data_IF_789483723798
#
_entry.id   IF_789483723798
#
_cell.length_a   1.000
_cell.length_b   1.000
_cell.length_c   1.000
_cell.angle_alpha   90.00
_cell.angle_beta   90.00
_cell.angle_gamma   90.00
#
_symmetry.space_group_name_H-M   'P 1'
#
loop_
_entity.id
_entity.type
_entity.pdbx_description
1 polymer ?
#
# COMPACT_ATOMS: atom_id res chain seq x y z
N UNK A 1 -11.77 17.99 26.24
CA UNK A 1 -12.40 17.98 24.77
C UNK A 1 -11.27 15.97 24.29
N UNK A 2 -11.74 15.22 23.70
CA UNK A 2 -11.14 14.02 23.96
C UNK A 2 -10.32 14.32 22.65
N UNK A 3 -9.07 14.35 22.83
CA UNK A 3 -7.83 13.88 21.67
C UNK A 3 -7.96 12.38 21.51
N UNK A 4 -8.46 12.14 20.21
CA UNK A 4 -8.68 10.71 19.72
C UNK A 4 -7.86 10.64 18.60
N UNK A 5 -6.84 10.83 19.14
CA UNK A 5 -5.14 10.31 18.30
C UNK A 5 -5.68 8.98 17.16
N UNK A 6 -6.56 8.13 17.61
CA UNK A 6 -7.21 6.77 16.53
C UNK A 6 -5.96 6.37 15.94
N UNK A 7 -5.14 6.07 15.69
CA UNK A 7 -4.22 5.49 14.49
C UNK A 7 -4.57 4.30 13.87
N UNK A 8 -4.86 4.60 11.98
CA UNK A 8 -5.44 3.93 11.53
C UNK A 8 -5.26 2.26 11.93
N UNK A 9 -5.80 1.40 11.75
CA UNK A 9 -5.19 -0.10 11.18
C UNK A 9 -6.16 -0.80 10.61
N UNK A 10 -5.89 -1.64 9.46
CA UNK A 10 -6.81 -2.32 8.56
C UNK A 10 -5.92 -4.02 8.33
N UNK A 11 -6.83 -4.85 7.79
CA UNK A 11 -6.22 -5.99 7.91
C UNK A 11 -7.52 -7.06 6.83
N UNK A 12 -6.25 -7.72 6.44
CA UNK A 12 -6.71 -8.77 4.95
C UNK A 12 -8.11 -9.21 4.75
N UNK A 13 -9.14 -9.38 5.68
CA UNK A 13 -10.49 -9.15 5.38
C UNK A 13 -11.29 -7.71 4.50
N UNK A 14 -11.08 -6.56 5.06
CA UNK A 14 -11.49 -5.55 5.01
C UNK A 14 -10.43 -4.74 3.28
N UNK A 15 -9.16 -5.50 3.54
CA UNK A 15 -8.45 -4.74 2.36
C UNK A 15 -8.44 -5.31 1.34
N UNK A 16 -8.91 -7.06 0.99
CA UNK A 16 -8.83 -8.07 0.26
C UNK A 16 -10.30 -7.61 -0.73
N UNK A 17 -11.55 -6.78 -0.06
CA UNK A 17 -12.49 -6.92 -0.85
C UNK A 17 -12.49 -4.88 -1.82
N UNK A 18 -10.85 -5.14 -2.02
CA UNK A 18 -10.55 -3.75 -2.84
C UNK A 18 -9.57 -4.09 -3.19
N UNK A 19 -9.50 -5.50 -3.89
CA UNK A 19 -8.55 -5.53 -4.68
C UNK A 19 -8.65 -5.22 -5.64
N UNK A 20 -7.77 -4.51 -6.17
CA UNK A 20 -7.98 -4.37 -7.79
C UNK A 20 -7.35 -4.72 -9.08
N UNK A 21 -6.58 -5.47 -8.53
CA UNK A 21 -5.58 -6.53 -9.27
C UNK A 21 -5.95 -8.14 -9.21
N UNK A 22 -7.30 -8.39 -8.98
CA UNK A 22 -7.77 -9.96 -9.07
C UNK A 22 -6.78 -10.95 -10.20
N UNK A 23 -7.03 -10.30 -11.75
CA UNK A 23 -6.54 -11.08 -12.57
C UNK A 23 -5.15 -11.00 -12.90
N UNK A 24 -4.03 -10.55 -11.51
CA UNK A 24 -2.61 -10.77 -11.83
C UNK A 24 -2.38 -11.58 -10.99
N UNK A 25 -1.51 -12.15 -11.42
CA UNK A 25 -0.24 -13.30 -10.49
C UNK A 25 0.55 -12.15 -9.94
N UNK A 26 0.63 -12.77 -8.23
CA UNK A 26 1.42 -12.66 -7.05
C UNK A 26 2.82 -13.14 -7.58
N UNK A 27 3.89 -11.81 -7.59
CA UNK A 27 5.50 -12.29 -7.66
C UNK A 27 5.94 -12.70 -6.62
N UNK A 28 5.44 -11.68 -5.09
CA UNK A 28 6.34 -11.72 -4.12
C UNK A 28 5.16 -11.58 -2.88
N UNK A 29 5.46 -11.82 -1.94
CA UNK A 29 4.91 -11.13 -0.65
C UNK A 29 5.76 -10.31 0.51
N UNK A 30 5.01 -9.24 0.82
CA UNK A 30 5.67 -8.59 2.41
C UNK A 30 5.25 -8.42 3.26
N UNK A 31 5.96 -8.70 4.30
CA UNK A 31 5.29 -9.29 5.58
C UNK A 31 6.14 -8.25 6.45
N UNK A 32 5.16 -7.49 7.24
CA UNK A 32 5.74 -6.90 8.63
C UNK A 32 6.83 -5.28 8.22
N UNK A 33 6.60 -4.82 7.23
CA UNK A 33 7.51 -4.03 6.88
C UNK A 33 7.14 -2.60 7.14
N UNK A 34 8.28 -2.04 7.59
CA UNK A 34 7.99 -0.89 7.64
C UNK A 34 8.02 0.21 6.88
N UNK A 35 7.32 1.69 6.53
CA UNK A 35 7.58 2.18 5.13
C UNK A 35 6.82 3.81 5.49
N UNK A 36 6.33 4.43 4.34
CA UNK A 36 6.15 5.94 4.26
C UNK A 36 5.52 5.96 3.07
N UNK A 37 3.75 6.56 3.83
CA UNK A 37 3.20 7.26 1.99
C UNK A 37 3.52 8.41 1.77
N UNK A 38 3.53 7.97 0.43
CA UNK A 38 3.90 8.96 -0.25
C UNK A 38 3.27 9.58 -1.59
N UNK A 39 3.24 10.77 -2.22
CA UNK A 39 2.69 11.10 -3.30
C UNK A 39 3.16 10.90 -4.36
N UNK A 40 2.82 9.79 -5.31
CA UNK A 40 3.00 9.57 -6.60
C UNK A 40 2.88 10.75 -7.97
N UNK A 41 1.41 11.20 -7.50
CA UNK A 41 0.95 11.66 -8.49
C UNK A 41 -0.33 13.12 -8.29
N UNK A 42 -0.50 13.74 -8.24
CA UNK A 42 -1.41 14.66 -7.92
C UNK A 42 -2.67 14.11 -7.46
N UNK A 43 -2.94 12.55 -7.48
CA UNK A 43 -4.21 11.81 -7.00
C UNK A 43 -3.84 10.44 -6.67
N UNK A 44 -2.72 10.01 -6.75
CA UNK A 44 -2.17 9.09 -6.61
C UNK A 44 -0.98 8.74 -5.09
N UNK A 45 -1.58 7.80 -4.48
CA UNK A 45 -0.43 7.54 -3.28
C UNK A 45 0.39 6.42 -3.53
N UNK A 46 1.55 5.91 -2.90
CA UNK A 46 2.82 4.68 -2.76
C UNK A 46 3.07 5.05 -1.49
N UNK A 47 3.89 3.60 -1.44
CA UNK A 47 4.33 3.02 -0.48
C UNK A 47 5.74 2.67 -0.25
N UNK A 48 6.83 3.60 0.03
CA UNK A 48 8.41 3.75 0.14
C UNK A 48 8.74 2.89 1.36
N UNK A 49 9.69 2.13 1.33
CA UNK A 49 10.20 1.02 2.42
C UNK A 49 11.60 0.59 2.32
N UNK A 50 12.42 0.75 3.30
CA UNK A 50 13.61 0.04 3.34
C UNK A 50 13.73 -0.97 2.89
N UNK A 51 14.53 -1.43 1.77
CA UNK A 51 15.42 -2.39 1.35
C UNK A 51 14.49 -2.64 -0.02
N UNK A 52 13.56 -2.11 -0.22
CA UNK A 52 12.90 -1.91 -1.53
C UNK A 52 13.36 -1.12 -3.12
N UNK A 53 14.13 -1.51 -3.92
CA UNK A 53 14.56 -0.98 -5.16
C UNK A 53 13.54 -0.14 -5.70
N UNK A 54 12.19 -0.81 -5.80
CA UNK A 54 10.76 0.10 -6.46
C UNK A 54 9.97 0.80 -5.27
N UNK A 55 9.59 1.12 -5.73
CA UNK A 55 8.32 2.19 -5.28
C UNK A 55 7.18 1.17 -5.43
N UNK A 56 6.39 0.69 -4.50
CA UNK A 56 4.80 0.42 -4.39
C UNK A 56 3.81 1.16 -4.44
N UNK A 57 2.77 0.50 -5.25
CA UNK A 57 1.69 1.10 -5.77
C UNK A 57 0.14 0.78 -5.27
N UNK A 58 -0.17 0.70 -3.94
CA UNK A 58 -1.13 -0.23 -3.50
C UNK A 58 -2.61 0.41 -3.98
N UNK A 59 -3.37 -0.39 -5.15
CA UNK A 59 -4.56 0.16 -5.35
C UNK A 59 -5.97 -0.02 -4.13
N UNK A 60 -5.26 -0.66 -2.85
CA UNK A 60 -6.36 -0.61 -2.18
C UNK A 60 -6.14 0.05 -1.08
N UNK A 61 -5.17 1.43 -0.99
CA UNK A 61 -4.82 2.43 0.02
C UNK A 61 -6.02 2.43 0.66
N UNK A 62 -6.44 2.39 2.16
CA UNK A 62 -7.73 3.30 2.94
C UNK A 62 -7.77 4.43 2.42
N UNK A 63 -8.56 5.17 2.20
CA UNK A 63 -8.98 6.38 2.58
C UNK A 63 -8.07 7.24 3.70
N UNK A 64 -8.44 6.79 4.85
CA UNK A 64 -7.71 7.16 6.03
C UNK A 64 -6.49 7.91 5.72
N UNK A 65 -5.84 7.10 4.84
CA UNK A 65 -4.03 7.13 4.72
C UNK A 65 -3.25 7.27 3.46
N UNK A 66 -4.83 7.72 2.37
CA UNK A 66 -4.19 8.72 1.71
C UNK A 66 -3.90 10.37 1.84
N UNK A 67 -2.40 10.17 2.53
CA UNK A 67 -2.03 11.26 3.26
C UNK A 67 -0.30 10.91 3.15
N UNK A 68 0.25 11.78 2.36
CA UNK A 68 2.01 11.82 2.18
C UNK A 68 2.58 12.30 3.41
N UNK A 69 3.51 11.46 3.82
CA UNK A 69 4.29 11.54 5.06
C UNK A 69 3.66 10.38 6.13
N UNK A 70 2.54 9.99 6.02
CA UNK A 70 2.26 8.39 7.55
C UNK A 70 3.30 7.69 7.17
N UNK A 71 3.79 7.32 8.40
CA UNK A 71 4.60 5.94 8.33
C UNK A 71 3.57 5.11 8.65
N UNK A 72 3.95 3.32 8.37
CA UNK A 72 2.98 2.66 8.38
C UNK A 72 4.17 1.43 8.52
N UNK A 73 3.57 0.55 9.23
CA UNK A 73 3.62 -1.47 9.20
C UNK A 73 2.84 -1.62 8.41
N UNK A 74 3.04 -2.30 7.21
CA UNK A 74 2.41 -2.99 6.07
C UNK A 74 2.82 -4.76 5.62
N UNK A 75 1.81 -5.50 5.22
CA UNK A 75 1.81 -6.11 4.73
C UNK A 75 1.01 -6.48 3.26
N UNK A 76 2.11 -7.54 2.37
CA UNK A 76 0.80 -7.03 1.08
C UNK A 76 1.32 -8.67 0.33
N UNK A 77 0.95 -8.68 -1.40
CA UNK A 77 0.95 -8.69 -2.33
C UNK A 77 1.81 -8.20 -3.49
N UNK A 78 2.89 -8.41 -3.67
CA UNK A 78 3.30 -7.55 -4.90
C UNK A 78 2.95 -8.34 -6.54
N UNK A 79 2.59 -7.46 -7.28
CA UNK A 79 1.40 -8.14 -8.54
C UNK A 79 2.02 -7.96 -9.89
N UNK A 80 2.41 -8.75 -10.57
CA UNK A 80 3.35 -8.90 -12.15
C UNK A 80 2.25 -7.40 -12.72
N UNK A 81 3.67 -6.89 -13.55
CA UNK A 81 3.22 -5.68 -14.31
C UNK A 81 3.25 -6.13 -15.97
N UNK A 82 1.96 -5.81 -16.01
CA UNK A 82 2.53 -6.41 -17.86
C UNK A 82 3.35 -5.26 -18.75
N UNK A 83 4.12 -6.24 -19.55
CA UNK A 83 5.23 -5.44 -20.13
C UNK A 83 4.78 -4.25 -20.99
N UNK A 84 3.30 -3.89 -21.44
CA UNK A 84 2.81 -3.13 -22.08
C UNK A 84 2.90 -1.89 -21.40
N UNK A 85 2.92 -1.82 -19.66
CA UNK A 85 2.61 -1.21 -19.11
C UNK A 85 3.42 -0.12 -18.21
N UNK A 86 3.56 0.86 -18.37
CA UNK A 86 4.16 2.12 -18.22
C UNK A 86 3.48 2.65 -16.88
N UNK A 87 4.43 2.02 -15.51
CA UNK A 87 3.66 2.18 -13.96
C UNK A 87 4.55 3.10 -13.45
N UNK A 88 4.13 4.33 -12.46
CA UNK A 88 4.63 4.82 -11.67
C UNK A 88 5.84 4.01 -10.52
N UNK A 89 5.07 2.40 -10.28
CA UNK A 89 5.05 1.99 -9.06
C UNK A 89 4.93 0.73 -9.38
N UNK A 90 5.34 -0.55 -8.60
CA UNK A 90 4.80 -2.18 -8.25
C UNK A 90 3.73 -2.19 -7.95
N UNK A 91 2.62 -2.60 -8.33
CA UNK A 91 1.10 -3.34 -8.23
C UNK A 91 1.39 -3.81 -7.25
N UNK A 92 0.70 -3.28 -5.94
CA UNK A 92 0.90 -3.66 -4.77
C UNK A 92 -0.51 -3.86 -4.23
N UNK A 93 -0.99 -5.16 -3.50
CA UNK A 93 -2.21 -5.25 -2.66
C UNK A 93 -2.02 -5.22 -1.42
N UNK A 94 -2.01 -4.86 -0.57
CA UNK A 94 -2.29 -4.69 1.01
C UNK A 94 -2.84 -5.86 1.58
N UNK A 95 -2.49 -6.26 2.31
CA UNK A 95 -3.53 -7.11 3.11
C UNK A 95 -3.37 -7.26 4.88
N UNK A 96 -2.31 -6.44 5.37
CA UNK A 96 -2.55 -5.76 6.19
C UNK A 96 -1.59 -4.03 6.28
N UNK A 97 -2.35 -3.23 7.13
CA UNK A 97 -1.87 -1.97 7.10
C UNK A 97 -2.08 -0.92 8.80
N UNK A 98 -1.15 -0.97 9.31
CA UNK A 98 -0.92 0.29 10.80
C UNK A 98 -0.52 1.53 10.41
N UNK A 99 -1.05 3.09 10.91
CA UNK A 99 0.10 3.93 11.15
C UNK A 99 0.58 3.46 12.78
N UNK A 100 1.82 3.98 12.10
CA UNK A 100 3.04 4.00 13.79
C UNK A 100 2.79 5.13 14.38
#
# INVERSE_FOLDING_TARGET
>A
MGNNDQKYSSVEGELNENDCFTDRKTETTIAGQEGEIFLIDNANFGIRYEGGVRQLFPCNLPGALQKAGIKVVFSGAVKAIKLEELMAGQPFVLTKIREM
#
